data_IF_804170129278
#
_entry.id   IF_804170129278
#
_cell.length_a   1.000
_cell.length_b   1.000
_cell.length_c   1.000
_cell.angle_alpha   90.00
_cell.angle_beta   90.00
_cell.angle_gamma   90.00
#
_symmetry.space_group_name_H-M   'P 1'
#
loop_
_entity.id
_entity.type
_entity.pdbx_description
1 polymer ?
#
# COMPACT_ATOMS: atom_id res chain seq x y z
N UNK A 1 2.17 -16.47 -14.68
CA UNK A 1 3.09 -14.61 -14.20
C UNK A 1 3.63 -14.31 -15.38
N UNK A 2 4.41 -14.59 -16.31
CA UNK A 2 5.37 -14.33 -17.24
C UNK A 2 4.04 -13.59 -18.39
N UNK A 3 3.43 -14.28 -18.91
CA UNK A 3 2.02 -13.78 -19.99
C UNK A 3 1.22 -12.91 -19.41
N UNK A 4 0.94 -12.80 -18.10
CA UNK A 4 -0.01 -11.62 -17.46
C UNK A 4 1.09 -10.60 -18.44
N UNK A 5 1.90 -10.61 -17.62
CA UNK A 5 3.16 -9.07 -17.58
C UNK A 5 3.13 -8.93 -19.28
N UNK A 6 3.42 -9.95 -19.96
CA UNK A 6 3.73 -9.48 -21.27
C UNK A 6 2.36 -8.90 -22.05
N UNK A 7 1.04 -9.53 -21.75
CA UNK A 7 0.21 -8.87 -22.24
C UNK A 7 0.28 -7.61 -22.30
N UNK A 8 0.37 -6.67 -21.24
CA UNK A 8 0.38 -5.61 -20.48
C UNK A 8 1.69 -4.96 -20.78
N UNK A 9 2.30 -5.57 -22.05
CA UNK A 9 3.76 -4.65 -22.42
C UNK A 9 2.88 -3.90 -23.80
N UNK A 10 1.62 -4.03 -24.41
CA UNK A 10 1.37 -3.58 -25.40
C UNK A 10 0.92 -2.58 -25.51
N UNK A 11 1.55 -1.26 -26.04
CA UNK A 11 0.77 0.07 -25.64
C UNK A 11 1.80 0.76 -26.92
N UNK A 12 1.35 2.21 -27.72
CA UNK A 12 1.74 2.64 -28.89
C UNK A 12 2.35 3.94 -28.17
N UNK A 13 3.16 3.85 -27.26
CA UNK A 13 4.03 4.59 -26.75
C UNK A 13 4.71 4.13 -25.71
N UNK A 14 6.07 4.76 -25.14
CA UNK A 14 7.25 4.13 -24.11
C UNK A 14 6.42 3.99 -22.65
N UNK A 15 6.79 3.02 -22.70
CA UNK A 15 6.21 2.53 -20.95
C UNK A 15 7.58 2.54 -20.16
N UNK A 16 7.62 2.63 -18.88
CA UNK A 16 8.38 2.72 -18.03
C UNK A 16 7.81 1.83 -16.92
N UNK A 17 8.42 0.96 -15.81
CA UNK A 17 8.19 0.29 -14.53
C UNK A 17 8.56 0.63 -12.98
N UNK A 18 8.16 0.36 -12.31
CA UNK A 18 8.08 0.78 -10.78
C UNK A 18 9.17 -0.07 -10.23
N UNK A 19 10.34 0.67 -10.25
CA UNK A 19 11.42 -0.78 -9.11
C UNK A 19 11.84 -0.57 -8.29
N UNK A 20 11.66 -1.06 -7.11
CA UNK A 20 11.82 -1.16 -5.97
C UNK A 20 12.86 -2.00 -5.19
N UNK A 21 13.51 -2.92 -6.31
CA UNK A 21 14.49 -3.93 -5.94
C UNK A 21 13.44 -5.07 -4.88
N UNK A 22 12.30 -4.93 -4.85
CA UNK A 22 11.43 -6.25 -4.19
C UNK A 22 11.02 -7.01 -5.33
N UNK A 23 10.48 -8.16 -4.60
CA UNK A 23 10.46 -9.40 -5.69
C UNK A 23 9.10 -8.92 -7.17
N UNK A 24 8.49 -8.80 -6.50
CA UNK A 24 6.97 -7.91 -7.28
C UNK A 24 7.81 -7.17 -8.76
N UNK A 25 8.49 -6.13 -8.03
CA UNK A 25 8.16 -4.92 -9.04
C UNK A 25 9.99 -5.97 -9.97
N UNK A 26 10.81 -6.50 -9.51
CA UNK A 26 12.05 -7.22 -10.11
C UNK A 26 10.97 -7.68 -11.39
N UNK A 27 10.38 -9.01 -10.95
CA UNK A 27 9.71 -9.76 -11.78
C UNK A 27 9.19 -8.70 -12.85
N UNK A 28 8.21 -8.09 -12.40
CA UNK A 28 7.78 -7.03 -13.88
C UNK A 28 8.93 -6.26 -14.44
N UNK A 29 9.75 -5.85 -13.66
CA UNK A 29 11.15 -5.35 -14.77
C UNK A 29 11.87 -6.06 -15.26
N UNK A 30 12.40 -7.23 -15.14
CA UNK A 30 12.68 -8.17 -15.35
C UNK A 30 12.42 -8.86 -16.71
N UNK A 31 11.35 -8.74 -17.10
CA UNK A 31 10.33 -9.58 -17.90
C UNK A 31 9.85 -8.78 -18.74
N UNK A 32 10.16 -7.39 -18.61
CA UNK A 32 9.65 -6.03 -19.51
C UNK A 32 11.39 -5.92 -20.04
N UNK A 33 11.94 -6.05 -19.34
CA UNK A 33 13.40 -5.68 -19.88
C UNK A 33 13.92 -6.53 -20.97
N UNK A 34 13.58 -7.40 -20.93
CA UNK A 34 14.15 -8.59 -21.48
C UNK A 34 13.00 -8.75 -22.82
N UNK A 35 11.90 -8.30 -22.76
CA UNK A 35 10.97 -8.10 -24.04
C UNK A 35 11.03 -7.05 -24.43
N UNK A 36 11.62 -5.80 -24.13
CA UNK A 36 12.68 -4.80 -24.73
C UNK A 36 13.75 -5.11 -25.49
N UNK A 37 14.71 -5.70 -25.07
CA UNK A 37 15.82 -6.18 -25.66
C UNK A 37 15.50 -7.30 -27.10
N UNK A 38 14.97 -8.11 -26.42
CA UNK A 38 14.22 -8.95 -28.01
C UNK A 38 13.84 -8.01 -29.02
N UNK A 39 12.82 -7.13 -28.63
CA UNK A 39 12.31 -6.24 -29.96
C UNK A 39 13.48 -5.41 -30.59
N UNK A 40 14.63 -4.80 -30.02
CA UNK A 40 15.93 -4.52 -30.00
C UNK A 40 15.02 -2.69 -29.68
N UNK A 41 14.08 -2.72 -28.68
CA UNK A 41 13.82 -1.58 -27.82
C UNK A 41 15.11 -1.10 -27.16
N UNK A 42 14.85 0.64 -26.96
CA UNK A 42 15.76 1.08 -25.88
C UNK A 42 16.07 0.87 -24.91
N UNK A 43 16.92 0.57 -24.14
CA UNK A 43 16.49 -0.02 -22.06
C UNK A 43 15.42 0.60 -21.65
N UNK A 44 15.16 0.16 -20.87
CA UNK A 44 14.28 0.39 -20.40
C UNK A 44 13.86 1.09 -19.27
N UNK A 45 13.24 2.43 -19.09
CA UNK A 45 13.42 3.43 -18.48
C UNK A 45 12.45 2.62 -16.83
N UNK A 46 13.28 2.84 -16.00
CA UNK A 46 12.38 2.11 -14.12
C UNK A 46 12.46 3.51 -13.30
N UNK A 47 11.83 3.56 -12.44
CA UNK A 47 11.71 4.33 -11.55
C UNK A 47 11.70 4.14 -9.90
N UNK A 48 12.36 4.54 -9.38
CA UNK A 48 11.95 3.99 -7.56
C UNK A 48 11.64 5.90 -6.94
N UNK A 49 11.34 5.44 -5.81
CA UNK A 49 10.66 6.67 -4.98
C UNK A 49 11.45 6.46 -3.73
N UNK A 50 11.67 7.68 -2.82
CA UNK A 50 12.56 7.73 -2.02
C UNK A 50 11.94 9.23 -1.36
N UNK A 51 11.85 9.89 -0.20
CA UNK A 51 12.20 11.05 0.69
C UNK A 51 13.21 11.42 1.48
N UNK A 52 13.55 12.95 0.95
CA UNK A 52 14.58 13.74 1.79
C UNK A 52 15.25 13.37 2.79
N UNK A 53 16.53 13.19 3.07
CA UNK A 53 17.03 12.71 4.11
C UNK A 53 16.61 11.11 4.53
N UNK A 54 16.04 10.56 3.90
CA UNK A 54 15.47 9.15 4.48
C UNK A 54 16.82 8.48 5.33
N UNK A 55 18.09 8.11 4.99
CA UNK A 55 18.56 7.61 4.71
C UNK A 55 19.40 7.94 6.08
N UNK A 56 19.51 9.23 6.30
CA UNK A 56 19.51 9.70 7.51
C UNK A 56 19.36 9.21 8.97
N UNK A 57 17.83 8.81 8.89
CA UNK A 57 16.41 8.79 9.81
C UNK A 57 16.55 7.20 9.88
N UNK A 58 16.62 6.02 8.72
CA UNK A 58 16.45 4.99 8.32
C UNK A 58 17.13 4.26 10.07
N UNK A 59 15.96 3.56 10.55
CA UNK A 59 16.34 2.36 11.45
C UNK A 59 15.85 1.33 10.97
N UNK A 60 16.43 0.18 10.66
CA UNK A 60 16.16 -1.21 10.79
C UNK A 60 15.13 -1.58 11.72
N UNK A 61 13.93 -2.31 11.05
CA UNK A 61 13.23 -3.15 11.91
C UNK A 61 12.79 -4.52 10.78
N UNK A 62 12.34 -5.59 12.15
CA UNK A 62 11.59 -6.87 11.53
C UNK A 62 10.20 -6.72 10.76
N UNK A 63 10.60 -5.21 10.41
CA UNK A 63 9.26 -5.37 8.76
C UNK A 63 9.97 -4.81 7.62
N UNK A 64 11.22 -3.66 7.80
CA UNK A 64 11.77 -3.50 6.99
C UNK A 64 13.28 -3.53 7.23
N UNK A 65 14.49 -4.88 6.92
CA UNK A 65 15.29 -4.97 7.80
C UNK A 65 16.68 -4.42 6.99
N UNK A 66 16.36 -3.49 5.75
CA UNK A 66 17.48 -3.13 4.96
C UNK A 66 16.62 -1.88 3.75
N UNK A 67 17.54 -0.82 3.91
CA UNK A 67 17.15 -0.13 2.42
C UNK A 67 17.10 -0.68 1.21
N UNK A 68 15.97 0.43 0.06
CA UNK A 68 15.90 -0.60 -1.07
C UNK A 68 16.62 -0.11 -2.25
N UNK A 69 17.69 0.89 -2.10
CA UNK A 69 18.56 1.40 -2.87
C UNK A 69 19.54 0.18 -3.51
N UNK A 70 20.42 -0.71 -2.64
CA UNK A 70 21.36 -1.52 -2.96
C UNK A 70 20.78 -2.61 -4.37
N UNK A 71 18.85 -3.10 -3.56
CA UNK A 71 18.22 -3.92 -4.45
C UNK A 71 17.90 -3.42 -5.42
N UNK A 72 17.42 -1.73 -6.03
CA UNK A 72 17.50 -1.07 -7.34
C UNK A 72 18.34 -1.31 -8.02
N UNK A 73 19.60 -1.00 -7.76
CA UNK A 73 20.88 -0.91 -8.07
C UNK A 73 21.34 -2.10 -8.89
N UNK A 74 21.18 -3.21 -7.91
CA UNK A 74 21.31 -4.43 -8.09
C UNK A 74 20.45 -5.38 -9.38
N UNK A 75 19.17 -4.35 -9.27
CA UNK A 75 18.22 -5.07 -10.82
C UNK A 75 18.73 -4.39 -12.04
N UNK A 76 19.02 -2.79 -11.54
CA UNK A 76 19.53 -2.03 -12.88
C UNK A 76 20.67 -2.57 -13.72
N UNK A 77 22.01 -2.85 -12.75
CA UNK A 77 22.50 -3.71 -13.65
C UNK A 77 22.65 -4.87 -14.26
N UNK A 78 21.95 -5.95 -13.86
CA UNK A 78 21.01 -7.12 -14.05
C UNK A 78 20.53 -7.22 -15.42
N UNK A 79 19.89 -6.06 -15.43
CA UNK A 79 18.78 -5.78 -16.75
C UNK A 79 19.15 -4.36 -17.37
N UNK A 80 20.58 -3.85 -17.28
CA UNK A 80 20.75 -2.57 -18.00
C UNK A 80 20.08 -1.88 -18.31
N UNK A 81 18.97 -1.59 -17.10
CA UNK A 81 17.76 -0.67 -17.14
C UNK A 81 18.18 0.97 -17.17
N UNK A 82 17.33 1.71 -17.71
CA UNK A 82 17.47 3.24 -17.58
C UNK A 82 17.05 3.47 -16.19
N UNK A 83 17.52 3.12 -15.01
CA UNK A 83 16.65 4.08 -13.72
C UNK A 83 16.95 5.65 -12.87
N UNK A 84 16.09 6.28 -12.84
CA UNK A 84 16.06 7.10 -12.00
C UNK A 84 15.23 7.18 -10.55
N UNK A 85 15.74 7.87 -9.49
CA UNK A 85 15.14 8.35 -8.38
C UNK A 85 15.07 9.04 -8.14
N UNK A 86 13.51 8.95 -7.40
CA UNK A 86 12.88 10.10 -7.37
C UNK A 86 12.84 10.64 -6.10
N UNK A 87 13.05 11.63 -5.59
CA UNK A 87 13.12 12.04 -4.09
C UNK A 87 11.88 12.95 -3.82
N UNK A 88 10.98 13.22 -2.59
CA UNK A 88 9.80 13.65 -2.37
C UNK A 88 10.65 13.96 -1.01
N UNK A 89 10.53 15.73 -1.10
CA UNK A 89 10.97 16.61 0.03
C UNK A 89 9.67 16.23 0.92
N UNK A 90 9.82 16.31 2.44
CA UNK A 90 8.47 16.37 3.21
C UNK A 90 7.78 17.21 3.57
N UNK A 91 8.15 18.67 2.98
CA UNK A 91 6.83 19.87 3.09
C UNK A 91 5.94 19.03 2.04
N UNK A 92 6.55 19.08 0.92
CA UNK A 92 5.87 18.62 -0.35
C UNK A 92 4.84 17.52 0.03
N UNK A 93 5.33 16.13 0.72
CA UNK A 93 4.36 15.24 1.03
C UNK A 93 3.46 15.55 2.20
N UNK A 94 3.65 16.44 2.85
CA UNK A 94 2.36 17.01 3.85
C UNK A 94 1.43 18.12 2.89
N UNK A 95 2.20 18.73 1.93
CA UNK A 95 1.51 19.77 1.19
C UNK A 95 0.34 18.97 0.37
N UNK A 96 1.04 17.89 -0.40
CA UNK A 96 0.47 17.05 -1.18
C UNK A 96 -1.19 16.30 -0.84
N UNK A 97 -1.34 16.31 0.67
CA UNK A 97 -2.44 15.91 1.61
C UNK A 97 -3.93 16.47 1.16
N UNK A 98 -3.94 17.36 0.51
CA UNK A 98 -4.93 17.88 0.08
C UNK A 98 -5.43 17.88 -1.59
N UNK A 99 -4.62 17.64 -2.36
CA UNK A 99 -4.76 17.37 -3.36
C UNK A 99 -4.64 15.32 -3.54
N UNK A 100 -4.18 14.77 -2.60
CA UNK A 100 -4.63 13.56 -2.82
C UNK A 100 -6.25 12.94 -2.42
N UNK A 101 -6.58 14.18 -1.48
CA UNK A 101 -8.53 14.03 -1.18
C UNK A 101 -8.97 14.57 -2.37
N UNK A 102 -8.56 15.35 -3.23
CA UNK A 102 -9.19 15.62 -4.35
C UNK A 102 -9.19 15.01 -5.34
N UNK A 103 -8.13 13.85 -5.46
CA UNK A 103 -7.97 13.02 -6.53
C UNK A 103 -8.22 11.72 -6.26
N UNK A 104 -8.71 11.30 -4.84
CA UNK A 104 -9.62 10.37 -5.10
C UNK A 104 -11.13 10.73 -4.48
N UNK A 105 -11.07 11.35 -3.82
CA UNK A 105 -12.99 12.45 -3.43
C UNK A 105 -13.22 12.08 -2.41
N UNK A 106 -12.43 11.48 -1.35
CA UNK A 106 -12.37 10.87 -0.41
C UNK A 106 -10.71 10.66 0.91
N UNK A 107 -10.96 10.97 2.22
CA UNK A 107 -9.60 10.60 2.89
C UNK A 107 -9.18 9.10 2.62
N UNK A 108 -8.12 9.40 2.63
CA UNK A 108 -6.97 7.97 2.50
C UNK A 108 -6.63 7.49 3.25
N UNK A 109 -4.98 7.26 2.64
CA UNK A 109 -3.96 6.54 3.77
C UNK A 109 -2.67 7.56 3.71
N UNK A 110 -3.38 8.48 4.07
CA UNK A 110 -2.30 9.63 4.49
C UNK A 110 -1.45 9.86 3.71
N UNK A 111 0.15 9.96 4.31
CA UNK A 111 1.30 10.32 3.61
C UNK A 111 1.35 9.38 2.25
N UNK A 112 0.77 7.94 2.57
CA UNK A 112 0.84 6.79 1.32
C UNK A 112 0.07 7.23 0.51
N UNK A 113 -0.89 7.97 0.02
CA UNK A 113 -1.04 8.38 -1.16
C UNK A 113 -0.94 9.49 -1.50
N UNK A 114 -0.48 10.90 -0.82
CA UNK A 114 0.09 12.01 -1.13
C UNK A 114 2.08 11.37 -1.72
N UNK A 115 2.53 10.68 -1.10
CA UNK A 115 3.98 10.05 -1.84
C UNK A 115 3.70 9.52 -3.09
N UNK A 116 2.24 8.59 -3.48
CA UNK A 116 2.24 8.26 -4.60
C UNK A 116 1.50 9.08 -5.52
N UNK A 117 0.89 10.29 -5.06
CA UNK A 117 0.81 11.10 -6.21
C UNK A 117 1.82 12.13 -6.77
N UNK A 118 2.31 12.44 -5.92
CA UNK A 118 4.20 13.14 -5.86
C UNK A 118 4.98 12.23 -7.15
N UNK A 119 4.86 11.08 -7.01
CA UNK A 119 5.74 9.82 -7.45
C UNK A 119 5.02 9.84 -9.13
N UNK A 120 3.49 9.88 -8.80
CA UNK A 120 2.75 9.35 -10.60
C UNK A 120 3.48 11.03 -11.06
N UNK A 121 2.79 12.08 -10.54
CA UNK A 121 2.89 13.28 -11.02
C UNK A 121 4.39 13.74 -11.65
N UNK A 122 5.43 13.32 -11.00
CA UNK A 122 7.02 13.39 -11.69
C UNK A 122 7.10 11.99 -13.10
N UNK A 123 6.80 10.93 -12.53
CA UNK A 123 6.61 9.84 -13.49
C UNK A 123 5.91 10.58 -15.21
N UNK A 124 4.86 10.80 -14.85
CA UNK A 124 4.06 11.77 -15.97
C UNK A 124 4.49 12.48 -17.20
N UNK A 125 5.64 13.56 -16.14
CA UNK A 125 6.68 14.47 -16.90
C UNK A 125 7.14 13.30 -18.39
N UNK A 126 7.36 12.54 -18.46
CA UNK A 126 8.05 11.59 -19.16
C UNK A 126 7.02 10.27 -19.62
N UNK A 127 6.18 9.59 -19.01
CA UNK A 127 5.72 8.29 -19.20
C UNK A 127 4.03 9.14 -19.00
N UNK A 128 3.37 8.03 -20.18
CA UNK A 128 2.10 7.94 -19.75
C UNK A 128 1.37 6.75 -19.47
N UNK A 129 2.50 5.93 -19.54
CA UNK A 129 1.78 4.68 -19.08
C UNK A 129 3.33 3.58 -18.17
N UNK A 130 2.72 3.10 -17.21
CA UNK A 130 4.05 2.47 -16.37
C UNK A 130 3.43 1.18 -15.98
N UNK A 131 3.98 0.33 -15.32
CA UNK A 131 3.63 -1.02 -14.72
C UNK A 131 4.09 -1.42 -13.16
N UNK A 132 3.09 -1.62 -12.27
CA UNK A 132 3.28 -1.80 -11.29
C UNK A 132 3.20 -3.33 -10.58
N UNK A 133 4.28 -3.44 -9.16
CA UNK A 133 4.43 -4.97 -8.86
C UNK A 133 3.07 -5.16 -7.67
N UNK A 134 1.92 -4.00 -7.34
CA UNK A 134 0.89 -4.25 -6.71
C UNK A 134 0.02 -5.31 -7.20
N UNK A 135 -0.52 -5.73 -6.10
CA UNK A 135 -1.65 -7.45 -5.88
C UNK A 135 -0.64 -8.26 -5.82
N UNK A 136 0.72 -8.28 -5.99
CA UNK A 136 1.43 -9.71 -5.58
C UNK A 136 1.48 -10.17 -4.24
N UNK A 137 1.36 -9.66 -3.61
CA UNK A 137 0.83 -10.09 -2.11
C UNK A 137 -0.28 -10.24 -1.71
N UNK A 138 -1.61 -9.89 -2.53
CA UNK A 138 -2.80 -10.33 -2.39
C UNK A 138 -2.79 -11.65 -3.05
N UNK A 139 -2.60 -11.97 -3.93
CA UNK A 139 -2.67 -13.13 -4.75
C UNK A 139 -1.24 -14.01 -4.35
N UNK A 140 -0.27 -13.57 -3.64
CA UNK A 140 0.56 -15.34 -3.50
C UNK A 140 0.82 -15.29 -2.06
N UNK A 141 -0.32 -13.86 -1.26
CA UNK A 141 -0.06 -14.45 0.18
C UNK A 141 1.30 -13.56 1.17
N UNK A 142 1.64 -12.53 0.19
CA UNK A 142 2.86 -11.74 1.25
C UNK A 142 2.63 -10.89 2.40
N UNK A 143 1.17 -11.02 3.36
CA UNK A 143 1.29 -10.55 4.41
C UNK A 143 1.57 -11.23 5.73
N UNK A 144 1.95 -10.88 6.39
CA UNK A 144 2.00 -11.23 7.97
C UNK A 144 0.57 -11.94 8.81
N UNK A 145 -0.23 -11.60 8.13
CA UNK A 145 -2.15 -12.00 8.53
C UNK A 145 -2.51 -13.54 7.96
N UNK A 146 -1.24 -13.90 6.86
CA UNK A 146 -1.78 -15.49 6.56
C UNK A 146 -0.78 -16.06 7.01
N UNK A 147 0.20 -15.82 8.04
CA UNK A 147 1.11 -16.58 9.06
C UNK A 147 0.91 -15.99 10.36
N UNK A 148 0.39 -15.25 10.95
CA UNK A 148 0.45 -15.02 12.58
C UNK A 148 -0.94 -15.27 13.08
N UNK A 149 -0.76 -16.53 13.63
CA UNK A 149 -1.71 -16.84 14.34
C UNK A 149 -3.02 -15.77 14.96
N UNK A 150 -2.64 -14.66 15.62
CA UNK A 150 -3.65 -13.55 16.22
C UNK A 150 -4.29 -12.79 15.16
N UNK A 151 -3.50 -12.55 13.94
CA UNK A 151 -4.32 -12.35 12.65
C UNK A 151 -5.09 -12.75 11.75
N UNK A 152 -4.44 -14.04 11.57
CA UNK A 152 -4.70 -15.28 10.66
C UNK A 152 -6.61 -15.90 11.49
N UNK A 153 -6.49 -15.84 12.50
CA UNK A 153 -7.65 -16.29 13.16
C UNK A 153 -8.91 -15.06 13.98
N UNK A 154 -8.08 -14.16 13.61
CA UNK A 154 -8.78 -12.63 14.10
C UNK A 154 -9.91 -12.78 13.59
N UNK A 155 -11.31 -12.34 14.66
CA UNK A 155 -13.18 -12.35 14.17
C UNK A 155 -13.05 -10.78 13.96
N UNK A 156 -12.65 -10.41 12.52
CA UNK A 156 -12.48 -9.16 11.81
C UNK A 156 -11.80 -9.00 10.86
N UNK A 157 -11.70 -8.11 10.20
CA UNK A 157 -10.52 -7.89 9.10
C UNK A 157 -8.96 -8.35 9.49
N UNK A 158 -8.69 -9.02 9.11
CA UNK A 158 -6.97 -8.87 9.78
C UNK A 158 -6.13 -7.76 9.85
N UNK A 159 -6.22 -6.73 8.60
CA UNK A 159 -5.54 -5.36 8.47
C UNK A 159 -6.05 -4.13 9.23
N UNK A 160 -7.11 -4.38 10.16
CA UNK A 160 -8.59 -3.59 10.52
C UNK A 160 -8.72 -3.72 11.97
N UNK A 161 -7.82 -4.55 13.14
CA UNK A 161 -7.81 -5.29 14.25
C UNK A 161 -8.16 -4.10 15.06
N UNK A 162 -7.75 -2.77 15.20
CA UNK A 162 -7.20 -1.67 15.92
C UNK A 162 -8.41 -0.69 15.41
N UNK A 163 -9.66 -1.40 15.84
CA UNK A 163 -11.07 0.05 15.46
C UNK A 163 -11.09 0.59 16.96
N UNK A 164 -10.88 0.38 17.86
CA UNK A 164 -10.66 0.90 19.24
C UNK A 164 -10.04 2.14 18.89
N UNK A 165 -8.61 2.01 18.19
CA UNK A 165 -7.63 3.61 18.21
C UNK A 165 -8.57 4.35 17.38
N UNK A 166 -9.43 3.80 16.48
CA UNK A 166 -9.94 4.72 16.13
C UNK A 166 -11.53 5.76 16.64
N UNK A 167 -12.05 4.88 17.48
CA UNK A 167 -13.21 5.52 18.63
C UNK A 167 -12.65 6.54 19.38
N UNK A 168 -11.04 6.17 19.63
CA UNK A 168 -10.85 7.01 20.80
C UNK A 168 -10.67 8.12 20.71
N UNK A 169 -10.58 8.22 19.06
CA UNK A 169 -10.34 9.94 18.55
C UNK A 169 -11.40 10.38 17.91
N UNK A 170 -12.84 9.87 17.72
CA UNK A 170 -13.70 10.70 17.21
C UNK A 170 -15.00 10.39 18.15
N UNK A 171 -15.91 11.11 18.06
CA UNK A 171 -17.14 11.81 18.78
C UNK A 171 -17.78 9.79 19.09
N UNK A 172 -18.29 9.56 20.74
CA UNK A 172 -18.42 8.50 20.97
C UNK A 172 -20.11 9.02 20.57
N UNK A 173 -20.90 9.95 20.63
CA UNK A 173 -22.52 9.79 20.22
C UNK A 173 -22.16 9.95 18.73
N UNK A 174 -21.10 10.33 17.87
CA UNK A 174 -21.56 9.88 16.20
C UNK A 174 -21.31 8.51 16.26
N UNK A 175 -19.90 8.37 17.01
CA UNK A 175 -19.59 6.59 16.43
C UNK A 175 -20.71 5.85 16.76
N UNK A 176 -21.38 6.13 17.77
CA UNK A 176 -22.51 5.35 17.85
C UNK A 176 -23.69 4.97 16.98
N UNK A 177 -24.02 6.32 17.01
CA UNK A 177 -25.02 6.81 15.47
C UNK A 177 -25.25 6.20 14.28
N UNK A 178 -24.37 6.14 13.84
CA UNK A 178 -22.95 5.79 12.34
C UNK A 178 -23.37 4.24 12.60
N UNK A 179 -23.30 3.48 13.82
CA UNK A 179 -23.27 1.93 14.28
C UNK A 179 -21.96 1.35 13.61
N UNK A 180 -20.79 2.56 14.01
CA UNK A 180 -19.22 2.14 13.02
C UNK A 180 -18.62 0.52 13.27
N UNK A 181 -19.12 -0.20 14.44
CA UNK A 181 -18.46 -1.22 14.97
C UNK A 181 -19.36 -2.30 14.12
N UNK A 182 -20.64 -2.56 14.42
CA UNK A 182 -21.81 -3.60 13.58
C UNK A 182 -21.77 -3.02 12.15
N UNK A 183 -21.58 -2.06 11.46
CA UNK A 183 -21.25 -2.33 9.83
C UNK A 183 -19.81 -3.15 9.85
N UNK A 184 -18.66 -2.45 10.50
CA UNK A 184 -17.66 -3.84 10.40
C UNK A 184 -18.10 -5.23 10.56
N UNK A 185 -18.33 -5.67 11.46
CA UNK A 185 -18.58 -6.89 12.16
C UNK A 185 -19.84 -7.56 11.01
N UNK A 186 -20.77 -7.00 10.67
CA UNK A 186 -21.69 -7.22 9.64
C UNK A 186 -20.78 -7.49 8.52
N UNK A 187 -20.31 -6.53 7.54
CA UNK A 187 -19.44 -6.61 6.39
C UNK A 187 -18.08 -7.78 6.88
N UNK A 188 -17.43 -7.86 7.83
CA UNK A 188 -16.61 -9.06 7.87
C UNK A 188 -17.43 -10.55 7.60
N UNK A 189 -18.61 -10.68 8.38
CA UNK A 189 -19.36 -12.11 8.39
C UNK A 189 -19.98 -12.19 7.25
N UNK A 190 -20.52 -11.13 6.45
CA UNK A 190 -20.84 -10.98 5.10
C UNK A 190 -19.95 -11.91 4.33
N UNK A 191 -19.01 -11.04 4.29
CA UNK A 191 -18.00 -11.33 3.24
C UNK A 191 -17.11 -12.86 3.54
N UNK A 192 -17.36 -13.32 4.61
CA UNK A 192 -16.24 -14.53 5.01
C UNK A 192 -17.96 -15.61 4.45
N UNK A 193 -19.05 -15.66 4.58
CA UNK A 193 -19.77 -16.31 4.14
C UNK A 193 -20.15 -16.56 2.27
N UNK A 194 -19.07 -15.62 1.83
CA UNK A 194 -19.67 -15.53 0.26
C UNK A 194 -17.90 -16.26 0.12
N UNK A 195 -17.46 -16.81 1.26
CA UNK A 195 -15.72 -17.71 0.49
C UNK A 195 -16.19 -18.85 -0.41
N UNK A 196 -15.75 -18.69 -1.41
CA UNK A 196 -16.18 -19.80 -2.66
C UNK A 196 -14.79 -21.40 -1.74
N UNK A 197 -15.71 -22.31 -1.28
CA UNK A 197 -15.06 -23.09 -0.48
C UNK A 197 -14.98 -24.65 -1.14
N UNK A 198 -13.95 -25.41 -0.89
CA UNK A 198 -13.62 -26.48 -1.20
C UNK A 198 -14.29 -27.38 -0.05
N UNK A 199 -14.80 -28.81 -0.79
CA UNK A 199 -14.77 -29.88 0.05
C UNK A 199 -13.68 -30.67 0.51
N UNK A 200 -13.31 -31.14 2.21
CA UNK A 200 -12.52 -31.93 2.81
C UNK A 200 -11.54 -30.99 2.92
N UNK A 201 -11.79 -29.90 2.49
CA UNK A 201 -10.09 -28.92 3.20
C UNK A 201 -9.78 -28.60 4.60
N UNK A 202 -8.66 -28.66 4.87
CA UNK A 202 -8.44 -28.68 5.81
C UNK A 202 -8.58 -27.51 6.73
N UNK A 203 -9.23 -27.35 8.32
CA UNK A 203 -9.60 -25.75 8.89
C UNK A 203 -8.65 -25.15 8.85
N UNK A 204 -7.65 -24.80 8.62
CA UNK A 204 -6.38 -24.03 8.70
C UNK A 204 -6.18 -23.51 6.81
N UNK A 205 -5.89 -24.35 6.10
CA UNK A 205 -6.36 -23.74 5.01
C UNK A 205 -7.63 -23.10 4.25
N UNK A 206 -8.65 -23.68 5.25
CA UNK A 206 -10.22 -23.03 4.87
C UNK A 206 -10.07 -21.66 5.61
N UNK A 207 -9.60 -21.31 6.37
CA UNK A 207 -9.23 -20.37 7.23
C UNK A 207 -8.69 -19.21 6.42
N UNK A 208 -7.17 -20.12 6.07
CA UNK A 208 -6.20 -18.95 5.05
C UNK A 208 -7.57 -18.80 3.39
N UNK A 209 -7.98 -19.50 3.08
CA UNK A 209 -9.04 -18.76 2.03
C UNK A 209 -9.67 -18.17 2.39
N UNK A 210 -10.59 -18.15 3.60
CA UNK A 210 -11.39 -16.91 4.30
C UNK A 210 -10.47 -15.74 4.14
N UNK A 211 -9.34 -15.64 4.79
CA UNK A 211 -8.42 -14.29 4.71
C UNK A 211 -7.99 -14.25 3.32
N UNK A 212 -7.80 -14.87 2.31
CA UNK A 212 -7.39 -14.71 0.69
C UNK A 212 -9.09 -13.82 0.23
N UNK A 213 -9.98 -14.50 0.42
CA UNK A 213 -11.34 -13.82 -0.07
C UNK A 213 -11.34 -12.10 0.28
N UNK A 214 -11.10 -12.23 1.38
CA UNK A 214 -11.49 -11.03 2.18
C UNK A 214 -10.16 -9.66 1.73
N UNK A 215 -9.06 -10.22 1.45
CA UNK A 215 -7.81 -9.33 0.97
C UNK A 215 -7.92 -9.71 -0.58
N UNK A 216 -8.61 -10.15 -1.28
CA UNK A 216 -9.11 -9.96 -2.66
C UNK A 216 -10.06 -8.84 -2.95
N UNK A 217 -11.50 -8.93 -2.18
CA UNK A 217 -12.09 -8.07 -2.38
C UNK A 217 -12.08 -6.83 -1.61
N UNK A 218 -11.43 -6.65 -0.42
CA UNK A 218 -11.56 -5.35 0.15
C UNK A 218 -9.88 -4.63 0.31
N UNK A 219 -8.87 -5.17 0.63
CA UNK A 219 -7.60 -4.88 0.86
C UNK A 219 -6.85 -4.45 -0.39
N UNK A 220 -6.89 -5.75 -1.39
CA UNK A 220 -6.36 -5.02 -2.91
C UNK A 220 -7.10 -4.03 -3.29
N UNK A 221 -8.71 -4.14 -3.19
CA UNK A 221 -9.38 -3.07 -3.95
C UNK A 221 -8.79 -2.22 -3.54
N UNK A 222 -8.70 -1.56 -1.94
CA UNK A 222 -8.33 -0.55 -1.70
C UNK A 222 -7.15 -0.08 -1.87
N UNK A 223 -6.18 -0.47 -2.73
CA UNK A 223 -4.88 -0.32 -2.92
C UNK A 223 -5.13 -0.16 -4.33
N UNK A 224 -5.81 -0.74 -5.12
CA UNK A 224 -6.05 -1.03 -6.62
C UNK A 224 -6.77 0.64 -6.71
N UNK A 225 -7.81 1.05 -5.86
CA UNK A 225 -8.62 2.57 -5.90
C UNK A 225 -7.37 3.63 -5.76
N UNK A 226 -6.60 3.40 -4.49
CA UNK A 226 -5.30 4.37 -4.56
C UNK A 226 -4.76 4.61 -5.63
N UNK A 227 -3.92 3.15 -6.04
CA UNK A 227 -3.28 3.40 -7.48
C UNK A 227 -3.91 4.14 -8.40
N UNK A 228 -4.93 3.29 -8.54
CA UNK A 228 -5.87 4.27 -10.23
C UNK A 228 -5.70 5.94 -9.99
N UNK A 229 -6.79 6.19 -8.49
CA UNK A 229 -6.66 7.85 -8.31
C UNK A 229 -5.63 8.52 -8.46
N UNK A 230 -4.38 8.22 -7.52
CA UNK A 230 -3.46 8.91 -7.75
C UNK A 230 -2.53 9.15 -8.63
N UNK A 231 -2.75 8.12 -9.85
CA UNK A 231 -1.91 8.00 -11.16
C UNK A 231 -2.93 8.45 -12.05
N UNK A 232 -4.30 8.20 -12.13
CA UNK A 232 -4.28 9.02 -13.21
C UNK A 232 -4.89 10.81 -12.77
N UNK A 233 -5.06 10.97 -11.71
CA UNK A 233 -5.03 12.46 -11.20
C UNK A 233 -3.81 12.81 -12.20
N UNK A 234 -2.62 12.42 -12.00
CA UNK A 234 -1.25 12.55 -12.77
C UNK A 234 -1.44 12.55 -14.28
N UNK A 235 -2.51 11.91 -14.79
CA UNK A 235 -2.46 11.31 -16.49
C UNK A 235 -1.65 10.42 -16.72
N UNK A 236 -0.86 9.54 -15.54
CA UNK A 236 -0.47 8.55 -15.50
C UNK A 236 -1.16 6.59 -15.43
N UNK A 237 -1.26 6.05 -16.85
CA UNK A 237 -1.80 4.45 -16.79
C UNK A 237 -0.99 3.74 -16.19
N UNK A 238 -1.48 3.56 -14.88
CA UNK A 238 -0.69 2.54 -14.01
C UNK A 238 -1.04 1.25 -13.96
N UNK A 239 -0.61 0.02 -14.56
CA UNK A 239 -0.88 -1.55 -15.18
C UNK A 239 -0.56 -2.21 -13.96
N UNK A 240 -1.07 -3.17 -13.58
CA UNK A 240 -0.93 -4.00 -12.66
C UNK A 240 -0.96 -5.80 -12.78
N UNK A 241 0.15 -6.13 -13.68
CA UNK A 241 -0.05 -7.55 -14.12
C UNK A 241 -0.58 -9.04 -12.90
N UNK A 242 -0.11 -8.59 -11.72
CA UNK A 242 -0.13 -9.77 -10.64
C UNK A 242 -2.06 -9.33 -10.62
N UNK A 243 -2.89 -8.56 -11.18
CA UNK A 243 -4.10 -8.81 -11.07
C UNK A 243 -4.76 -9.34 -12.00
N UNK A 244 -4.29 -9.98 -13.19
CA UNK A 244 -4.33 -10.83 -14.19
C UNK A 244 -5.49 -11.85 -13.71
N UNK A 245 -6.76 -11.72 -14.09
CA UNK A 245 -7.31 -12.71 -13.83
C UNK A 245 -7.22 -14.37 -13.67
N UNK A 246 -6.99 -14.48 -15.30
CA UNK A 246 -6.49 -15.62 -15.47
C UNK A 246 -5.19 -16.13 -14.37
N UNK A 247 -4.35 -15.24 -13.89
CA UNK A 247 -3.52 -15.70 -13.29
C UNK A 247 -4.31 -15.46 -11.41
N UNK A 248 -5.00 -14.62 -11.44
CA UNK A 248 -5.07 -14.86 -9.69
C UNK A 248 -7.00 -16.51 -9.99
N UNK A 249 -7.21 -16.37 -10.67
CA UNK A 249 -7.68 -17.99 -10.94
C UNK A 249 -6.69 -19.29 -10.70
N UNK A 250 -5.85 -19.16 -11.25
CA UNK A 250 -4.86 -20.50 -11.43
C UNK A 250 -4.26 -20.03 -9.95
N UNK A 251 -3.49 -18.95 -9.83
CA UNK A 251 -3.01 -19.26 -8.07
C UNK A 251 -4.18 -18.86 -6.90
N UNK A 252 -5.49 -18.85 -7.13
CA UNK A 252 -6.43 -19.38 -5.79
C UNK A 252 -6.29 -20.77 -5.40
N UNK A 253 -6.55 -21.39 -6.70
CA UNK A 253 -6.25 -22.98 -6.08
C UNK A 253 -5.07 -23.77 -5.77
N UNK A 254 -3.83 -22.86 -5.65
CA UNK A 254 -2.48 -23.11 -5.17
C UNK A 254 -2.84 -23.17 -3.48
N UNK A 255 -2.33 -24.90 -3.00
CA UNK A 255 -2.16 -25.02 -1.55
C UNK A 255 -1.16 -24.09 -0.56
N UNK A 256 -2.06 -23.95 0.26
CA UNK A 256 -0.91 -22.85 1.16
C UNK A 256 0.34 -23.12 1.14
N UNK A 257 0.65 -24.26 1.70
CA UNK A 257 2.22 -24.94 1.86
C UNK A 257 2.74 -25.03 0.85
N UNK A 258 2.61 -24.46 -0.68
CA UNK A 258 3.41 -23.86 -1.86
C UNK A 258 3.56 -22.66 -1.55
N UNK A 259 2.17 -21.52 -1.20
CA UNK A 259 2.49 -20.29 -1.33
C UNK A 259 3.46 -19.82 -0.28
N UNK A 260 3.52 -20.38 0.79
CA UNK A 260 4.29 -20.20 1.78
C UNK A 260 5.17 -21.51 2.65
N UNK A 261 6.44 -21.69 2.01
CA UNK A 261 7.70 -23.14 2.50
C UNK A 261 8.50 -22.97 3.17
N UNK A 262 8.68 -23.01 4.54
CA UNK A 262 10.17 -22.81 5.09
C UNK A 262 10.30 -20.95 5.55
N UNK A 263 9.23 -21.12 5.98
CA UNK A 263 9.04 -19.57 6.74
C UNK A 263 9.04 -18.39 5.33
N UNK A 264 9.50 -18.88 4.12
CA UNK A 264 9.59 -18.15 3.10
C UNK A 264 7.65 -17.58 2.08
N UNK A 265 7.53 -16.55 2.11
CA UNK A 265 6.22 -15.83 1.59
C UNK A 265 6.57 -16.57 0.19
N UNK A 266 5.50 -16.53 -0.60
CA UNK A 266 5.58 -15.97 -1.76
C UNK A 266 5.91 -16.58 -2.77
N UNK A 267 6.46 -18.04 -2.01
CA UNK A 267 7.51 -19.20 -2.42
C UNK A 267 7.00 -19.51 -4.42
N UNK A 268 5.84 -19.42 -3.94
CA UNK A 268 5.74 -20.19 -5.85
C UNK A 268 5.68 -19.06 -6.99
N UNK A 269 6.06 -17.54 -6.27
CA UNK A 269 6.35 -16.55 -6.95
C UNK A 269 7.74 -16.49 -6.98
N UNK A 270 8.62 -16.57 -6.35
CA UNK A 270 9.97 -16.83 -6.42
C UNK A 270 10.37 -18.53 -6.61
N UNK A 271 9.82 -19.25 -6.98
CA UNK A 271 9.98 -20.21 -8.12
C UNK A 271 9.92 -20.04 -9.24
N UNK A 272 8.96 -19.50 -9.55
CA UNK A 272 8.54 -18.88 -10.96
C UNK A 272 9.51 -17.99 -11.21
N UNK A 273 10.45 -17.35 -10.51
CA UNK A 273 11.13 -16.35 -10.77
C UNK A 273 12.71 -17.05 -10.92
N UNK A 274 13.06 -18.33 -10.65
CA UNK A 274 13.94 -18.91 -10.79
C UNK A 274 14.69 -18.87 -12.37
N UNK A 275 15.92 -18.38 -12.51
CA UNK A 275 16.37 -18.22 -14.08
C UNK A 275 16.13 -17.00 -14.29
N UNK A 276 15.32 -15.95 -13.52
CA UNK A 276 14.73 -14.91 -14.14
C UNK A 276 15.30 -13.92 -13.64
N UNK A 277 15.28 -13.73 -12.23
CA UNK A 277 15.85 -12.97 -11.24
C UNK A 277 17.42 -13.07 -11.33
N UNK A 278 18.45 -12.35 -10.38
CA UNK A 278 19.17 -12.62 -9.48
C UNK A 278 19.09 -13.68 -8.10
N UNK A 279 19.63 -14.64 -7.65
CA UNK A 279 19.46 -15.46 -6.61
C UNK A 279 19.47 -14.28 -5.39
N UNK A 280 20.26 -13.22 -5.31
CA UNK A 280 19.85 -12.66 -4.16
C UNK A 280 18.61 -12.07 -3.96
N UNK A 281 18.25 -11.09 -5.07
CA UNK A 281 17.06 -10.62 -5.14
C UNK A 281 15.98 -11.44 -4.85
N UNK A 282 15.75 -12.45 -5.80
CA UNK A 282 14.67 -13.86 -5.79
C UNK A 282 14.70 -14.18 -4.35
N UNK A 283 15.29 -14.16 -3.20
CA UNK A 283 15.32 -14.87 -2.15
C UNK A 283 14.96 -13.37 -1.22
N UNK A 284 15.20 -12.16 -1.40
CA UNK A 284 15.31 -10.91 -0.76
C UNK A 284 13.95 -10.85 0.04
N UNK A 285 14.04 -10.98 1.78
CA UNK A 285 12.89 -10.47 2.56
C UNK A 285 11.93 -9.42 1.71
N UNK A 286 10.85 -9.82 2.38
CA UNK A 286 9.72 -8.63 1.73
C UNK A 286 9.98 -7.49 2.32
N UNK A 287 10.00 -6.36 1.58
CA UNK A 287 10.12 -5.08 2.11
C UNK A 287 9.05 -4.12 1.73
N UNK A 288 8.38 -3.46 2.85
CA UNK A 288 6.68 -2.95 2.20
C UNK A 288 7.13 -1.64 1.80
N UNK A 289 5.78 -0.82 1.32
CA UNK A 289 5.93 0.65 0.22
C UNK A 289 7.12 1.67 0.77
N UNK A 290 7.49 2.06 0.77
CA UNK A 290 8.73 3.20 1.19
C UNK A 290 7.45 4.11 2.37
N UNK A 291 8.31 4.41 3.70
CA UNK A 291 8.00 5.35 4.57
C UNK A 291 8.82 6.30 5.19
N UNK A 292 8.44 7.40 5.03
CA UNK A 292 9.55 8.13 5.92
C UNK A 292 9.96 7.99 7.69
N UNK A 293 10.85 7.87 7.55
CA UNK A 293 11.65 8.23 8.55
C UNK A 293 11.89 9.31 9.51
N UNK A 294 12.17 10.78 8.73
CA UNK A 294 11.84 11.51 8.88
C UNK A 294 11.43 12.66 9.25
N UNK A 295 11.71 12.87 11.27
CA UNK A 295 10.92 13.34 12.25
C UNK A 295 9.90 14.35 11.84
N UNK A 296 10.05 15.52 11.19
CA UNK A 296 9.82 16.33 10.00
C UNK A 296 8.18 16.05 9.56
N UNK A 297 7.97 14.95 9.68
CA UNK A 297 6.53 14.62 8.89
C UNK A 297 5.82 14.75 10.32
N UNK A 298 6.07 14.03 10.43
CA UNK A 298 4.89 14.34 11.95
C UNK A 298 5.05 15.76 12.74
N UNK A 299 6.13 16.52 12.88
CA UNK A 299 6.11 17.73 13.03
C UNK A 299 4.87 18.18 12.40
N UNK A 300 4.60 18.65 10.96
CA UNK A 300 4.57 19.47 10.32
C UNK A 300 3.01 18.83 10.05
N UNK A 301 2.74 17.30 10.61
CA UNK A 301 1.29 16.90 9.81
C UNK A 301 0.42 17.56 11.47
N UNK A 302 1.25 17.71 12.55
CA UNK A 302 0.30 17.76 14.05
C UNK A 302 0.72 19.11 13.99
N UNK A 303 1.45 20.17 13.62
CA UNK A 303 1.24 21.24 13.32
C UNK A 303 -0.23 22.06 12.87
N UNK A 304 0.30 21.41 12.14
CA UNK A 304 -1.12 21.40 11.33
C UNK A 304 -2.88 20.70 11.48
N UNK A 305 -2.42 19.84 12.13
CA UNK A 305 -4.13 19.23 13.00
C UNK A 305 -4.61 20.45 14.19
N UNK A 306 -3.26 21.11 15.19
CA UNK A 306 -3.20 21.66 15.92
C UNK A 306 -4.23 23.07 15.86
N UNK A 307 -3.61 23.45 14.06
CA UNK A 307 -3.98 24.62 13.45
C UNK A 307 -5.48 24.55 13.13
N UNK A 308 -6.12 23.16 12.55
CA UNK A 308 -7.31 22.89 12.79
C UNK A 308 -8.40 22.71 13.16
N UNK A 309 -7.52 22.61 14.73
CA UNK A 309 -8.64 22.46 15.91
C UNK A 309 -8.06 23.63 17.18
N UNK A 310 -7.90 24.28 16.03
CA UNK A 310 -7.45 26.27 17.30
C UNK A 310 -8.63 26.65 16.11
N UNK A 311 -9.07 26.28 15.39
CA UNK A 311 -10.32 27.10 14.38
C UNK A 311 -11.08 26.82 14.60
N UNK A 312 -12.72 27.35 15.56
CA UNK A 312 -13.82 26.85 15.66
C UNK A 312 -14.96 26.40 14.85
N UNK A 313 -14.33 27.23 13.85
CA UNK A 313 -15.66 27.01 12.17
C UNK A 313 -14.87 25.62 11.65
N UNK A 314 -13.40 24.63 11.94
CA UNK A 314 -13.37 23.74 11.05
C UNK A 314 -14.58 22.78 11.35
N UNK A 315 -14.62 22.07 10.39
CA UNK A 315 -15.94 20.77 10.11
C UNK A 315 -15.23 19.59 11.13
N UNK A 316 -14.41 19.60 10.90
CA UNK A 316 -13.85 18.09 11.85
C UNK A 316 -14.12 18.07 12.99
N UNK A 317 -14.26 19.24 13.77
CA UNK A 317 -15.38 19.46 14.95
C UNK A 317 -16.41 18.62 15.16
N UNK A 318 -17.21 18.57 14.05
CA UNK A 318 -18.26 17.47 13.95
C UNK A 318 -18.19 16.32 14.17
N UNK A 319 -16.77 15.67 13.62
CA UNK A 319 -16.00 13.82 14.19
C UNK A 319 -15.46 13.76 15.30
N UNK A 320 -14.93 14.20 15.60
CA UNK A 320 -13.53 14.45 16.52
C UNK A 320 -13.96 14.54 18.19
N UNK A 321 -13.61 14.35 19.00
CA UNK A 321 -12.88 14.59 20.02
C UNK A 321 -11.78 15.23 20.48
N UNK A 322 -12.13 16.53 19.79
CA UNK A 322 -11.01 17.35 20.50
C UNK A 322 -10.21 17.57 21.48
N UNK A 323 -10.76 17.04 22.21
CA UNK A 323 -10.08 17.55 23.75
C UNK A 323 -9.36 16.22 24.08
N UNK A 324 -9.94 14.77 23.72
CA UNK A 324 -9.13 13.65 23.62
C UNK A 324 -8.28 13.60 22.74
N UNK A 325 -8.04 14.59 21.70
CA UNK A 325 -6.71 14.58 20.40
C UNK A 325 -5.29 15.73 21.03
N UNK A 326 -6.14 16.38 21.64
CA UNK A 326 -4.97 17.29 22.23
C UNK A 326 -4.23 16.81 22.99
N UNK A 327 -4.75 16.48 24.51
CA UNK A 327 -4.22 15.48 25.64
C UNK A 327 -3.41 13.83 25.29
N UNK A 328 -3.83 13.38 24.27
CA UNK A 328 -3.50 12.06 23.48
C UNK A 328 -2.64 12.11 22.27
N UNK A 329 -3.20 12.01 21.15
CA UNK A 329 -2.85 11.77 20.30
C UNK A 329 -1.73 13.18 19.77
N UNK A 330 -2.14 14.00 19.37
CA UNK A 330 -1.32 15.49 19.86
C UNK A 330 0.22 15.73 20.66
N UNK A 331 0.19 14.67 21.38
CA UNK A 331 1.12 14.72 22.50
C UNK A 331 2.07 13.63 22.32
N UNK A 332 1.48 12.56 22.36
CA UNK A 332 2.42 11.05 21.70
C UNK A 332 2.01 10.56 20.65
N UNK A 333 1.87 11.15 19.73
CA UNK A 333 1.32 10.25 18.43
C UNK A 333 2.43 9.11 18.10
N UNK A 334 3.69 9.61 17.96
CA UNK A 334 4.86 8.68 17.83
C UNK A 334 4.94 7.86 18.73
N UNK A 335 4.07 7.54 19.66
CA UNK A 335 3.87 6.55 20.72
C UNK A 335 3.24 5.49 20.59
N UNK A 336 2.28 5.69 19.24
CA UNK A 336 1.24 4.98 19.06
C UNK A 336 2.24 4.00 18.28
N UNK A 337 1.78 2.27 19.09
CA UNK A 337 2.69 1.89 18.37
C UNK A 337 2.42 0.57 17.54
N UNK A 338 1.05 0.56 17.61
CA UNK A 338 0.52 -0.11 16.08
C UNK A 338 -0.23 0.07 15.24
N UNK A 339 -0.40 -0.11 13.74
CA UNK A 339 -0.73 -0.09 12.91
C UNK A 339 -2.61 0.05 13.30
N UNK A 340 -3.38 1.19 12.83
CA UNK A 340 -4.56 1.07 12.65
C UNK A 340 -5.05 0.85 11.78
N UNK A 341 -4.85 0.72 10.31
CA UNK A 341 -4.88 0.29 9.43
C UNK A 341 -3.86 -0.54 8.46
N UNK A 342 -4.07 -1.49 8.23
CA UNK A 342 -2.65 -2.27 6.90
C UNK A 342 -1.86 -2.84 8.29
N UNK A 343 -0.33 -1.99 7.53
CA UNK A 343 0.93 -2.39 7.82
C UNK A 343 1.67 -0.83 8.53
N UNK A 344 1.30 -0.03 7.44
CA UNK A 344 1.92 1.36 7.56
C UNK A 344 1.13 2.28 8.44
N UNK A 345 -0.27 1.97 8.40
CA UNK A 345 -0.84 3.50 9.08
C UNK A 345 -0.64 3.45 10.87
N UNK A 346 0.33 4.57 11.39
CA UNK A 346 0.51 4.17 12.47
C UNK A 346 0.31 6.13 13.44
N UNK A 347 0.94 6.33 14.37
CA UNK A 347 0.44 7.68 15.05
C UNK A 347 0.21 9.08 13.95
N UNK A 348 1.91 9.27 13.70
CA UNK A 348 1.60 10.28 12.38
C UNK A 348 0.96 10.29 11.38
N UNK A 349 0.50 9.00 10.96
CA UNK A 349 -0.76 8.53 9.74
C UNK A 349 -2.14 9.01 10.04
N UNK A 350 -2.47 8.80 11.53
CA UNK A 350 -3.82 9.27 11.83
C UNK A 350 -3.92 10.70 12.25
N UNK A 351 -2.55 11.42 12.61
CA UNK A 351 -3.09 13.08 12.63
C UNK A 351 -3.30 13.62 11.18
N UNK A 352 -2.42 12.75 10.02
CA UNK A 352 -2.60 13.16 8.72
C UNK A 352 -3.73 12.63 8.27
N UNK A 353 -4.63 11.62 8.84
CA UNK A 353 -6.07 11.57 7.98
C UNK A 353 -7.08 12.32 8.84
N UNK A 354 -6.95 13.30 10.01
CA UNK A 354 -7.58 13.43 10.39
C UNK A 354 -7.74 15.23 9.65
N UNK A 355 -6.75 15.46 9.11
CA UNK A 355 -6.28 16.49 8.50
C UNK A 355 -6.83 16.45 7.23
N UNK A 356 -6.72 14.62 6.90
CA UNK A 356 -7.49 14.25 5.64
C UNK A 356 -8.91 14.64 5.32
N UNK A 357 -9.81 14.29 6.24
CA UNK A 357 -11.14 14.45 6.71
C UNK A 357 -11.65 15.68 7.23
N UNK A 358 -10.82 16.85 7.68
CA UNK A 358 -11.26 18.22 7.50
C UNK A 358 -11.17 18.70 6.37
N UNK A 359 -10.20 18.53 5.29
CA UNK A 359 -9.86 18.75 3.92
C UNK A 359 -10.85 18.59 3.12
N UNK A 360 -11.08 17.43 3.02
CA UNK A 360 -12.50 16.78 2.56
C UNK A 360 -14.10 17.22 2.92
N UNK A 361 -13.99 17.41 4.27
CA UNK A 361 -15.45 17.94 4.68
C UNK A 361 -15.54 19.40 3.92
N UNK A 362 -14.44 20.37 4.30
CA UNK A 362 -14.21 21.62 3.65
C UNK A 362 -14.34 21.92 2.08
N UNK A 363 -13.77 20.98 1.27
CA UNK A 363 -13.96 20.84 -0.25
C UNK A 363 -15.34 20.56 -0.61
N UNK A 364 -15.46 19.29 -0.11
CA UNK A 364 -16.91 19.11 -0.64
C UNK A 364 -18.59 19.37 -0.10
N UNK A 365 -18.04 20.19 1.36
CA UNK A 365 -19.17 21.24 1.89
C UNK A 365 -19.57 20.13 2.51
N UNK A 366 -19.26 19.22 3.42
CA UNK A 366 -20.43 18.31 4.08
C UNK A 366 -20.47 18.72 5.26
N UNK A 367 -21.58 18.14 5.67
CA UNK A 367 -22.01 18.46 6.92
C UNK A 367 -22.56 17.06 7.82
N UNK A 368 -22.50 16.57 9.10
CA UNK A 368 -22.76 16.08 9.91
C UNK A 368 -24.60 15.98 10.67
#
# INVERSE_FOLDING_TARGET
>A
VTGAITRQLVSDVPLCTFLSGGLDSSVISAVAARDYQRRGLPALETYSFDYTDNAKYFTPSSFQPDADQPWVERMTEAFHTRHTVLTCPIPDLCALLDDAVAAKDLPGMADVDSSLLYFCRRVAERHVVALSGECADEVFGGYPWFERSEMLHADTFPWCRDLDARREVFDAGLWKRLGVSDYVDYRYRASVAQTPRLEGEDPENARRREVAWLNLNWFMTTLLDRKDRMSMASGLEVRVPFCDHHLVEYVWNIPWSMKAMNGRRKQVLRDAAEGLLPEDVRTRPKSPYPKTHNPLYEELVRARLAAILDDPAAPLHALVNARALREGLLTSAGDYGRPWFGQLMAGPQMLAYLVQLNVWMERFHLTV
#
